data_IF_693735232370
#
_entry.id   IF_693735232370
#
_cell.length_a   1.000
_cell.length_b   1.000
_cell.length_c   1.000
_cell.angle_alpha   90.00
_cell.angle_beta   90.00
_cell.angle_gamma   90.00
#
_symmetry.space_group_name_H-M   'P 1'
#
loop_
_entity.id
_entity.type
_entity.pdbx_description
1 polymer ?
#
# COMPACT_ATOMS: atom_id res chain seq x y z
N UNK A 1 4.36 13.23 -16.68
CA UNK A 1 5.24 13.03 -15.77
C UNK A 1 6.14 11.78 -16.76
N UNK A 2 7.79 11.94 -16.47
CA UNK A 2 8.78 10.69 -17.02
C UNK A 2 8.64 9.45 -16.35
N UNK A 3 8.11 8.70 -16.89
CA UNK A 3 7.67 7.32 -16.39
C UNK A 3 8.80 6.25 -16.53
N UNK A 4 9.98 7.03 -17.44
CA UNK A 4 11.10 5.91 -17.83
C UNK A 4 12.16 5.62 -16.47
N UNK A 5 12.35 6.50 -15.70
CA UNK A 5 13.19 6.05 -14.60
C UNK A 5 12.65 5.29 -13.31
N UNK A 6 11.10 5.59 -13.28
CA UNK A 6 10.48 5.00 -12.03
C UNK A 6 9.59 3.68 -13.02
N UNK A 7 9.70 3.35 -14.55
CA UNK A 7 9.88 1.89 -14.69
C UNK A 7 11.28 1.34 -14.54
N UNK A 8 12.19 1.91 -14.73
CA UNK A 8 13.73 0.90 -14.47
C UNK A 8 14.02 0.74 -13.13
N UNK A 9 13.80 1.76 -12.30
CA UNK A 9 13.29 1.78 -10.89
C UNK A 9 12.58 0.62 -10.67
N UNK A 10 11.23 0.33 -10.49
CA UNK A 10 9.91 -0.53 -10.32
C UNK A 10 10.66 -2.64 -10.17
N UNK A 11 12.03 -2.08 -11.66
CA UNK A 11 11.85 -3.61 -11.77
C UNK A 11 13.22 -3.92 -11.33
N UNK A 12 14.08 -2.85 -11.03
CA UNK A 12 15.23 -3.21 -10.55
C UNK A 12 14.82 -3.50 -8.99
N UNK A 13 14.23 -2.60 -8.11
CA UNK A 13 13.45 -2.93 -7.16
C UNK A 13 12.67 -4.32 -6.36
N UNK A 14 11.95 -4.91 -7.74
CA UNK A 14 11.15 -5.83 -7.47
C UNK A 14 12.75 -7.24 -7.62
N UNK A 15 13.89 -6.98 -8.61
CA UNK A 15 14.75 -8.15 -8.22
C UNK A 15 15.58 -7.73 -7.21
N UNK A 16 15.58 -7.08 -6.83
CA UNK A 16 16.34 -6.88 -5.51
C UNK A 16 15.88 -7.48 -4.20
N UNK A 17 14.83 -6.65 -4.16
CA UNK A 17 14.12 -6.97 -2.92
C UNK A 17 13.71 -8.92 -3.10
N UNK A 18 13.13 -9.51 -4.01
CA UNK A 18 13.09 -10.83 -4.37
C UNK A 18 14.24 -11.61 -3.71
N UNK A 19 15.43 -11.08 -3.91
CA UNK A 19 16.86 -11.71 -3.67
C UNK A 19 17.47 -11.85 -2.58
N UNK A 20 16.96 -10.37 -1.80
CA UNK A 20 17.07 -10.19 -0.33
C UNK A 20 16.24 -10.95 0.47
N UNK A 21 14.72 -10.76 0.45
CA UNK A 21 14.05 -11.70 0.71
C UNK A 21 14.41 -12.99 1.38
N UNK A 22 14.46 -13.31 -0.27
CA UNK A 22 15.37 -14.49 -0.59
C UNK A 22 16.30 -15.29 -0.04
N UNK A 23 17.32 -14.35 0.28
CA UNK A 23 18.47 -14.70 1.23
C UNK A 23 18.10 -14.83 2.45
N UNK A 24 17.31 -13.82 3.03
CA UNK A 24 16.75 -13.69 4.61
C UNK A 24 15.88 -15.11 4.96
N UNK A 25 15.03 -15.46 4.07
CA UNK A 25 14.60 -16.79 4.37
C UNK A 25 15.68 -17.54 4.40
N UNK A 26 16.22 -17.77 3.74
CA UNK A 26 17.15 -19.07 3.88
C UNK A 26 18.05 -19.05 5.22
N UNK A 27 18.08 -17.78 5.49
CA UNK A 27 19.31 -17.94 6.80
C UNK A 27 17.74 -17.82 8.48
N UNK A 28 16.61 -17.12 8.07
CA UNK A 28 15.75 -17.61 9.11
C UNK A 28 15.48 -19.09 9.21
N UNK A 29 15.74 -19.63 8.20
CA UNK A 29 15.18 -20.75 8.34
C UNK A 29 16.37 -22.20 8.64
N UNK A 30 17.58 -21.62 8.53
CA UNK A 30 18.65 -22.86 9.44
C UNK A 30 18.17 -22.90 10.80
N UNK A 31 18.76 -24.05 11.56
CA UNK A 31 18.39 -24.53 12.43
C UNK A 31 18.70 -23.91 13.87
N UNK A 32 20.25 -23.48 13.78
CA UNK A 32 20.35 -22.34 14.65
C UNK A 32 20.32 -21.09 14.57
N UNK A 33 19.03 -20.66 13.40
CA UNK A 33 19.25 -19.02 13.23
C UNK A 33 19.08 -18.22 14.56
N UNK A 34 19.61 -17.53 14.77
CA UNK A 34 18.97 -16.01 15.85
C UNK A 34 17.64 -16.17 15.57
N UNK A 35 17.14 -15.64 14.70
CA UNK A 35 15.72 -15.38 14.44
C UNK A 35 14.51 -16.45 15.32
N UNK A 36 15.00 -18.14 15.51
CA UNK A 36 14.80 -19.04 15.92
C UNK A 36 14.52 -19.05 17.75
N UNK A 37 15.70 -18.46 18.54
CA UNK A 37 15.74 -17.99 19.42
C UNK A 37 14.95 -16.71 20.08
N UNK A 38 15.79 -15.71 19.58
CA UNK A 38 14.90 -14.79 19.52
C UNK A 38 13.29 -14.59 19.61
N UNK A 39 13.21 -15.02 17.91
CA UNK A 39 11.66 -14.66 17.63
C UNK A 39 11.15 -16.41 17.45
N UNK A 40 10.56 -17.40 18.28
CA UNK A 40 9.99 -18.29 17.82
C UNK A 40 8.85 -18.63 17.59
N UNK A 41 7.89 -17.72 17.60
CA UNK A 41 6.24 -17.79 17.66
C UNK A 41 6.38 -17.19 15.85
N UNK A 42 7.14 -16.49 15.70
CA UNK A 42 7.75 -15.57 13.99
C UNK A 42 7.89 -16.36 13.22
N UNK A 43 8.78 -17.35 13.42
CA UNK A 43 9.55 -18.49 12.67
C UNK A 43 8.79 -19.40 12.53
N UNK A 44 7.20 -19.89 13.60
CA UNK A 44 6.44 -20.93 13.31
C UNK A 44 5.88 -20.51 12.71
N UNK A 45 5.32 -19.20 12.07
CA UNK A 45 3.96 -18.88 11.85
C UNK A 45 4.38 -18.64 10.47
N UNK A 46 6.14 -18.32 10.30
CA UNK A 46 6.50 -18.54 8.94
C UNK A 46 6.43 -19.73 8.07
N UNK A 47 7.01 -20.80 9.06
CA UNK A 47 6.84 -22.32 8.28
C UNK A 47 5.45 -22.59 8.24
N UNK A 48 4.45 -22.11 8.85
CA UNK A 48 2.95 -22.44 8.52
C UNK A 48 2.31 -21.87 7.43
N UNK A 49 3.49 -21.20 7.15
CA UNK A 49 2.54 -19.90 5.86
C UNK A 49 3.67 -20.67 4.78
N UNK A 50 4.76 -21.18 4.45
CA UNK A 50 5.61 -22.02 3.73
C UNK A 50 4.80 -23.38 3.39
N UNK A 51 4.18 -23.97 4.52
CA UNK A 51 3.58 -25.11 4.50
C UNK A 51 2.13 -24.70 3.63
N UNK A 52 1.69 -23.36 3.27
CA UNK A 52 -0.05 -23.53 2.97
C UNK A 52 0.57 -22.60 1.23
N UNK A 53 1.26 -21.97 1.05
CA UNK A 53 2.12 -21.28 0.19
C UNK A 53 3.06 -20.98 -0.46
N UNK A 54 4.19 -22.48 -0.37
CA UNK A 54 5.52 -22.90 -0.86
C UNK A 54 6.12 -21.72 -0.40
N UNK A 55 7.86 -21.44 -0.64
CA UNK A 55 8.92 -20.60 -0.24
C UNK A 55 8.50 -19.59 -1.10
N UNK A 56 8.36 -19.54 -2.53
CA UNK A 56 8.56 -18.56 -3.59
C UNK A 56 7.30 -17.80 -3.70
N UNK A 57 6.34 -18.06 -3.09
CA UNK A 57 4.88 -17.33 -3.20
C UNK A 57 5.18 -16.42 -1.72
N UNK A 58 6.03 -17.03 -0.59
CA UNK A 58 5.95 -16.13 0.40
C UNK A 58 7.06 -15.15 0.01
N UNK A 59 8.73 -15.51 -0.94
CA UNK A 59 9.14 -14.35 -0.88
C UNK A 59 8.76 -13.31 -2.08
N UNK A 60 7.95 -13.29 -2.58
CA UNK A 60 7.06 -12.65 -3.96
C UNK A 60 5.84 -11.63 -2.76
N UNK A 61 5.58 -12.57 -2.12
CA UNK A 61 4.42 -11.64 -1.10
C UNK A 61 5.03 -10.65 -0.33
N UNK A 62 6.23 -11.08 0.46
CA UNK A 62 6.74 -10.15 1.11
C UNK A 62 7.66 -8.86 0.10
N UNK A 63 8.40 -9.29 -0.66
CA UNK A 63 9.13 -8.25 -1.57
C UNK A 63 8.04 -7.40 -1.85
N UNK A 64 6.62 -7.56 -2.14
CA UNK A 64 5.92 -6.82 -2.85
C UNK A 64 5.43 -6.21 -1.53
N UNK A 65 5.07 -6.29 -0.08
CA UNK A 65 4.40 -5.81 0.44
C UNK A 65 5.73 -4.58 1.41
N UNK A 66 7.00 -5.04 1.08
CA UNK A 66 7.79 -4.09 1.23
C UNK A 66 8.36 -3.32 0.20
N UNK A 67 8.05 -3.12 -1.06
CA UNK A 67 8.32 -2.45 -1.82
C UNK A 67 6.99 -1.24 -2.21
N UNK A 68 5.92 -1.66 -1.48
CA UNK A 68 4.76 -0.92 -1.33
C UNK A 68 5.11 0.08 0.23
N UNK A 69 5.34 -0.56 0.79
CA UNK A 69 5.79 0.18 2.31
C UNK A 69 6.50 0.84 1.65
N UNK A 70 7.89 1.13 1.21
CA UNK A 70 8.68 1.74 0.87
C UNK A 70 8.52 3.27 -0.21
N UNK A 71 7.79 2.75 -1.16
CA UNK A 71 7.23 3.67 -2.10
C UNK A 71 5.97 4.39 -1.44
N UNK A 72 5.07 4.00 -0.30
CA UNK A 72 4.25 4.79 0.52
C UNK A 72 4.85 5.76 1.23
N UNK A 73 6.25 5.12 2.41
CA UNK A 73 6.65 6.10 3.12
C UNK A 73 7.36 7.17 2.48
N UNK A 74 8.03 7.00 1.35
CA UNK A 74 8.48 7.84 0.74
C UNK A 74 7.47 9.30 -0.37
N UNK A 75 6.17 8.81 -0.48
CA UNK A 75 5.48 9.78 -1.05
C UNK A 75 4.63 10.31 -0.03
N UNK A 76 4.93 9.71 1.44
CA UNK A 76 4.39 10.38 2.57
C UNK A 76 5.50 11.74 3.27
N UNK A 77 6.83 11.17 3.16
CA UNK A 77 7.31 12.00 3.37
C UNK A 77 7.45 13.35 2.64
N UNK A 78 7.59 13.13 1.41
CA UNK A 78 7.18 14.25 0.11
C UNK A 78 6.32 15.43 0.53
N UNK A 79 5.43 14.69 0.47
CA UNK A 79 3.99 15.19 0.74
C UNK A 79 3.78 16.13 2.68
N UNK A 80 4.62 15.66 3.44
CA UNK A 80 4.52 15.76 4.64
C UNK A 80 3.30 15.32 5.17
N UNK A 81 2.80 14.09 5.59
CA UNK A 81 1.67 13.15 6.13
C UNK A 81 2.37 12.96 7.59
N UNK A 82 3.64 12.93 7.96
CA UNK A 82 4.58 12.58 8.89
C UNK A 82 5.06 13.47 9.23
N UNK A 83 5.08 13.71 11.07
CA UNK A 83 6.11 14.78 11.37
C UNK A 83 7.27 14.69 11.14
N UNK A 84 7.88 13.60 10.80
CA UNK A 84 9.49 13.18 11.05
C UNK A 84 9.46 12.81 9.07
N UNK A 85 10.53 12.62 8.49
CA UNK A 85 10.80 11.67 7.54
C UNK A 85 11.69 10.52 7.72
N UNK A 86 10.52 9.46 7.36
CA UNK A 86 10.57 7.91 7.58
C UNK A 86 11.81 7.25 6.82
N UNK A 87 11.68 7.53 5.59
CA UNK A 87 12.59 6.93 4.37
C UNK A 87 13.80 7.75 4.13
N UNK A 88 13.31 9.29 4.31
CA UNK A 88 14.03 10.49 3.51
C UNK A 88 14.71 11.05 4.35
N UNK A 89 15.84 11.61 4.48
CA UNK A 89 16.77 12.43 5.56
C UNK A 89 16.02 13.75 5.63
N UNK A 90 16.55 14.61 6.77
CA UNK A 90 15.89 16.09 7.08
C UNK A 90 16.37 16.90 5.68
N UNK A 91 17.51 16.60 5.50
CA UNK A 91 18.71 17.37 4.61
C UNK A 91 18.81 16.95 3.36
N UNK A 92 18.79 17.62 2.51
CA UNK A 92 19.59 16.75 0.87
C UNK A 92 20.84 16.58 1.34
N UNK A 93 21.48 15.90 0.70
CA UNK A 93 22.57 14.97 0.44
C UNK A 93 23.23 14.19 1.60
N UNK A 94 21.87 14.03 2.72
CA UNK A 94 22.46 12.98 3.47
C UNK A 94 21.87 12.03 3.12
N UNK A 95 22.14 10.54 4.15
CA UNK A 95 21.41 9.42 3.95
C UNK A 95 20.54 8.93 4.97
N UNK A 96 20.90 9.24 6.21
CA UNK A 96 20.30 8.79 7.48
C UNK A 96 18.97 9.36 7.21
N UNK A 97 17.81 8.47 7.84
CA UNK A 97 16.52 9.52 7.39
C UNK A 97 16.42 9.72 8.81
N UNK A 98 15.45 10.98 8.65
CA UNK A 98 15.15 12.08 9.54
C UNK A 98 14.38 11.30 11.57
N UNK A 99 13.50 9.95 10.89
CA UNK A 99 12.99 9.95 11.60
C UNK A 99 14.55 8.59 12.51
N UNK A 100 15.47 8.19 12.17
CA UNK A 100 16.59 7.88 13.08
C UNK A 100 17.65 8.78 13.68
N UNK A 101 17.87 10.33 12.60
CA UNK A 101 18.80 11.10 13.28
C UNK A 101 18.13 11.46 14.43
N UNK A 102 16.63 11.78 15.05
CA UNK A 102 15.51 12.37 16.08
C UNK A 102 15.96 10.85 17.08
N UNK A 103 15.57 9.93 16.87
CA UNK A 103 15.92 8.84 17.80
C UNK A 103 17.45 8.67 18.36
N UNK A 104 18.47 8.90 17.60
CA UNK A 104 19.51 9.25 17.84
C UNK A 104 19.81 10.04 18.94
N UNK A 105 18.69 11.25 18.55
CA UNK A 105 19.16 12.47 20.20
C UNK A 105 17.89 12.21 21.11
N UNK A 106 17.53 11.09 21.32
CA UNK A 106 16.78 10.64 22.27
C UNK A 106 15.37 11.28 21.75
N UNK A 107 14.61 11.25 20.83
CA UNK A 107 13.47 11.45 20.20
C UNK A 107 12.95 10.49 19.54
N UNK A 108 12.17 10.00 20.55
CA UNK A 108 10.99 9.02 20.05
C UNK A 108 9.24 9.08 19.95
N UNK A 109 8.69 9.04 19.30
CA UNK A 109 7.07 9.51 19.38
C UNK A 109 6.61 7.96 20.05
N UNK A 110 5.69 8.48 21.15
CA UNK A 110 5.84 7.59 22.09
C UNK A 110 4.00 7.04 21.48
N UNK A 111 3.40 8.12 20.64
CA UNK A 111 2.22 7.48 19.97
C UNK A 111 2.61 6.56 18.74
N UNK A 112 3.66 6.48 17.96
CA UNK A 112 4.23 5.63 16.99
C UNK A 112 5.19 4.59 17.70
N UNK A 113 5.92 4.79 18.54
CA UNK A 113 6.26 3.41 19.20
C UNK A 113 6.07 3.37 20.40
N UNK A 114 5.93 1.89 20.36
CA UNK A 114 5.36 1.30 22.50
C UNK A 114 6.45 1.19 22.87
N UNK A 115 5.89 1.24 24.01
CA UNK A 115 7.24 1.39 25.33
C UNK A 115 8.57 0.26 25.14
N UNK A 116 7.64 -0.90 25.05
CA UNK A 116 9.24 -2.11 24.80
C UNK A 116 10.06 -1.90 23.41
N UNK A 117 9.78 -1.54 22.37
CA UNK A 117 10.25 -1.55 20.90
C UNK A 117 11.41 -0.30 21.24
N UNK A 118 10.53 0.96 22.14
CA UNK A 118 11.39 2.37 22.54
C UNK A 118 12.48 2.03 23.30
N UNK A 119 12.47 1.00 24.62
CA UNK A 119 13.69 0.89 25.28
C UNK A 119 14.68 0.04 24.53
N UNK A 120 14.15 -1.04 23.74
CA UNK A 120 14.97 -1.81 22.68
C UNK A 120 16.03 -1.17 21.60
N UNK A 121 15.15 -0.24 20.99
CA UNK A 121 15.81 0.92 19.87
C UNK A 121 16.91 1.87 20.80
N UNK A 122 16.13 2.67 21.97
CA UNK A 122 17.51 3.11 22.64
C UNK A 122 18.73 2.29 23.14
N UNK A 123 18.10 0.91 24.21
CA UNK A 123 19.61 0.27 24.23
C UNK A 123 20.23 -0.01 22.99
N UNK A 124 19.82 -0.06 21.77
CA UNK A 124 20.65 -0.34 20.69
C UNK A 124 21.67 0.60 20.50
N UNK A 125 20.65 1.68 19.81
CA UNK A 125 21.63 3.14 19.91
C UNK A 125 22.38 3.64 20.59
N UNK A 126 22.54 3.20 21.93
CA UNK A 126 23.26 3.71 23.60
C UNK A 126 24.37 2.36 23.42
N UNK A 127 24.34 1.50 22.84
CA UNK A 127 25.17 0.43 22.60
C UNK A 127 25.29 -0.85 24.03
N UNK A 128 23.68 -0.49 23.97
CA UNK A 128 23.73 -1.30 25.80
C UNK A 128 23.00 -2.74 25.15
N UNK A 129 22.69 -2.75 24.10
CA UNK A 129 21.93 -4.37 23.60
C UNK A 129 23.04 -4.35 22.50
N UNK A 130 23.37 -5.63 22.83
CA UNK A 130 24.46 -6.94 21.93
C UNK A 130 23.55 -6.53 20.17
N UNK A 131 24.61 -6.04 18.91
CA UNK A 131 24.08 -6.13 18.00
C UNK A 131 25.39 -5.76 16.76
N UNK A 132 25.18 -6.52 15.66
CA UNK A 132 26.01 -6.33 14.78
C UNK A 132 26.21 -4.93 14.29
N UNK A 133 24.87 -4.69 13.69
CA UNK A 133 24.36 -3.15 13.21
C UNK A 133 22.87 -2.93 14.12
N UNK A 134 23.66 -2.02 14.99
CA UNK A 134 22.35 -1.57 16.53
C UNK A 134 21.90 -0.30 15.54
N UNK A 135 22.72 0.30 14.58
CA UNK A 135 21.82 1.49 13.79
C UNK A 135 20.10 1.22 12.47
N UNK A 136 21.08 0.46 12.31
CA UNK A 136 19.91 -0.95 10.75
C UNK A 136 19.03 -0.98 11.84
N UNK A 137 19.36 -1.96 12.41
CA UNK A 137 18.24 -3.13 13.67
C UNK A 137 17.09 -1.52 14.31
N UNK A 138 18.15 -0.75 15.00
CA UNK A 138 17.16 0.42 15.17
C UNK A 138 16.08 1.14 14.63
N UNK A 139 16.30 1.29 13.49
CA UNK A 139 16.11 2.34 12.28
C UNK A 139 14.81 0.80 11.59
N UNK A 140 15.04 -0.40 11.46
CA UNK A 140 13.65 -1.03 10.98
C UNK A 140 12.77 -1.37 12.21
N UNK A 141 13.27 -1.66 13.37
CA UNK A 141 12.39 -1.12 14.22
C UNK A 141 11.31 -0.37 14.54
N UNK A 142 12.11 1.27 14.11
CA UNK A 142 11.38 2.54 13.59
C UNK A 142 10.40 2.07 12.55
N UNK A 143 10.91 1.72 11.38
CA UNK A 143 10.01 1.94 10.30
C UNK A 143 8.82 0.42 10.43
N UNK A 144 8.92 -0.30 11.15
CA UNK A 144 7.78 -1.11 11.70
C UNK A 144 6.94 -0.61 12.51
N UNK A 145 7.21 0.09 13.45
CA UNK A 145 6.31 1.31 14.17
C UNK A 145 5.81 2.28 13.68
N UNK A 146 5.90 2.61 12.58
CA UNK A 146 5.35 3.93 11.65
C UNK A 146 4.28 3.01 10.68
N UNK A 147 4.97 1.67 10.15
CA UNK A 147 4.16 0.97 9.59
C UNK A 147 2.83 0.00 10.32
N UNK A 148 2.86 0.08 11.44
CA UNK A 148 1.57 -0.32 12.31
C UNK A 148 0.86 0.85 12.65
N UNK A 149 1.52 2.21 13.15
CA UNK A 149 0.56 3.01 13.29
C UNK A 149 -0.22 3.33 11.77
N UNK A 150 0.31 3.35 11.32
CA UNK A 150 -0.41 3.78 9.47
C UNK A 150 -1.63 2.65 9.34
N UNK A 151 -0.94 1.10 9.76
CA UNK A 151 -2.36 0.43 9.60
C UNK A 151 -3.61 0.63 10.43
N UNK A 152 -3.56 1.61 11.05
CA UNK A 152 -5.40 2.00 11.66
C UNK A 152 -6.05 2.90 11.20
N UNK A 153 -5.31 3.28 10.02
CA UNK A 153 -6.12 4.37 9.04
C UNK A 153 -5.62 4.05 7.39
N UNK A 154 -4.83 3.14 6.96
CA UNK A 154 -4.69 2.44 5.47
C UNK A 154 -4.30 1.54 5.60
N UNK A 155 -5.16 -0.11 6.62
CA UNK A 155 -5.34 -1.11 6.66
C UNK A 155 -4.78 -2.09 5.24
N UNK A 156 -5.51 -1.56 4.37
CA UNK A 156 -5.26 -2.51 2.71
C UNK A 156 -3.67 -2.07 2.55
N UNK A 157 -2.74 -1.23 2.72
CA UNK A 157 -1.37 -0.49 2.36
C UNK A 157 -0.44 -1.33 3.25
N UNK A 158 -1.06 -0.58 4.61
CA UNK A 158 0.20 -0.48 5.77
C UNK A 158 -0.77 -2.10 6.31
N UNK A 159 -0.79 -3.47 5.82
CA UNK A 159 -1.35 -4.45 6.52
C UNK A 159 -0.63 -4.60 7.97
N UNK A 160 -1.38 -5.18 8.71
CA UNK A 160 -0.59 -5.58 10.46
C UNK A 160 0.26 -6.30 9.86
N UNK A 161 1.42 -6.69 10.62
CA UNK A 161 2.58 -7.07 9.86
C UNK A 161 2.53 -8.51 10.54
N UNK A 162 2.13 -9.10 10.11
CA UNK A 162 2.46 -10.37 10.57
C UNK A 162 3.96 -10.50 10.67
N UNK A 163 4.54 -11.59 11.67
CA UNK A 163 5.39 -11.07 12.89
C UNK A 163 6.48 -11.52 11.60
N UNK A 164 6.52 -12.80 10.88
CA UNK A 164 7.83 -13.34 9.62
C UNK A 164 7.35 -12.58 8.83
N UNK A 165 6.91 -11.01 8.02
CA UNK A 165 7.00 -9.93 7.05
C UNK A 165 8.10 -9.44 7.56
N UNK A 166 8.14 -9.15 8.96
CA UNK A 166 9.56 -8.24 9.72
C UNK A 166 10.59 -9.32 9.71
N UNK A 167 10.72 -10.43 10.32
CA UNK A 167 12.03 -11.48 10.06
C UNK A 167 12.31 -10.92 8.40
N UNK A 168 11.25 -11.18 7.29
CA UNK A 168 11.75 -11.33 6.16
C UNK A 168 12.23 -9.52 5.37
N UNK A 169 12.68 -8.74 6.12
CA UNK A 169 12.63 -7.17 5.94
C UNK A 169 13.71 -7.09 5.78
N UNK A 170 14.43 -6.62 4.36
CA UNK A 170 15.75 -6.33 4.08
C UNK A 170 16.47 -5.29 5.23
N UNK A 171 17.91 -6.23 5.19
CA UNK A 171 18.90 -5.79 5.66
C UNK A 171 19.31 -4.04 5.70
N UNK A 172 20.28 -4.79 4.81
CA UNK A 172 20.80 -2.81 4.21
C UNK A 172 19.45 -1.45 3.54
N UNK A 173 19.54 -1.15 4.88
CA UNK A 173 18.19 0.06 4.38
C UNK A 173 18.74 1.67 4.55
N UNK A 174 20.00 1.71 5.13
CA UNK A 174 20.84 2.74 5.61
C UNK A 174 22.06 3.01 4.58
N UNK A 175 22.68 2.23 3.70
CA UNK A 175 23.44 2.75 3.03
C UNK A 175 23.58 3.34 1.68
N UNK A 176 24.12 3.81 0.80
CA UNK A 176 23.72 4.63 0.16
C UNK A 176 23.32 3.74 -1.75
N UNK A 177 23.83 2.48 -1.26
CA UNK A 177 23.05 1.42 -2.18
C UNK A 177 22.06 0.66 -1.62
N UNK A 178 20.95 1.08 -0.66
CA UNK A 178 20.25 0.49 -0.51
C UNK A 178 18.76 0.74 -0.80
N UNK A 179 17.97 -0.28 -0.79
CA UNK A 179 16.81 -0.11 -1.31
C UNK A 179 15.96 1.05 -1.68
N UNK A 180 16.24 1.97 -0.04
CA UNK A 180 15.18 3.17 -0.15
C UNK A 180 16.36 4.33 -0.55
N UNK A 181 17.75 4.34 -1.11
CA UNK A 181 18.38 5.38 -1.62
C UNK A 181 17.74 5.53 -2.50
N UNK A 182 18.05 4.05 -3.62
CA UNK A 182 17.18 3.91 -4.93
C UNK A 182 15.69 4.81 -4.79
N UNK A 183 14.74 4.28 -3.76
CA UNK A 183 13.47 4.50 -3.74
C UNK A 183 13.16 6.16 -3.82
N UNK A 184 14.41 6.89 -3.11
CA UNK A 184 13.96 8.37 -3.00
C UNK A 184 15.04 9.47 -4.29
N UNK A 185 15.39 8.32 -4.78
CA UNK A 185 15.97 8.73 -5.93
C UNK A 185 14.77 8.76 -7.46
N UNK A 186 14.10 7.71 -7.47
CA UNK A 186 13.12 7.95 -8.43
C UNK A 186 11.83 8.67 -7.48
N UNK A 187 11.38 8.73 -6.83
CA UNK A 187 10.46 9.27 -6.44
C UNK A 187 10.80 10.40 -5.98
N UNK A 188 11.36 11.24 -6.77
CA UNK A 188 11.57 13.10 -6.30
C UNK A 188 10.06 13.79 -6.05
N UNK A 189 10.43 14.99 -5.75
CA UNK A 189 9.35 15.96 -5.28
C UNK A 189 8.29 15.72 -6.44
N UNK A 190 8.67 16.50 -7.46
CA UNK A 190 8.13 16.55 -8.58
C UNK A 190 6.96 15.45 -9.14
N UNK A 191 7.98 14.13 -9.02
CA UNK A 191 6.85 12.79 -9.47
C UNK A 191 5.84 12.50 -8.61
N UNK A 192 6.40 13.03 -6.92
CA UNK A 192 5.19 12.91 -6.01
C UNK A 192 4.22 13.63 -5.72
N UNK A 193 3.96 14.79 -6.41
CA UNK A 193 2.90 15.49 -6.53
C UNK A 193 1.77 14.97 -7.24
N UNK A 194 1.70 14.15 -7.69
CA UNK A 194 1.25 13.22 -8.02
C UNK A 194 0.91 11.85 -7.87
N UNK A 195 -0.68 11.39 -6.99
CA UNK A 195 -0.77 10.74 -6.10
C UNK A 195 -0.98 9.07 -7.45
N UNK A 196 -0.93 9.19 -8.70
CA UNK A 196 -1.07 8.16 -9.44
C UNK A 196 0.44 7.52 -9.58
N UNK A 197 1.80 7.72 -9.48
CA UNK A 197 2.97 7.70 -9.11
C UNK A 197 2.37 5.98 -8.68
N UNK A 198 1.95 6.13 -6.99
CA UNK A 198 1.57 4.84 -6.59
C UNK A 198 1.04 3.62 -7.62
N UNK A 199 0.50 4.33 -8.68
CA UNK A 199 -0.29 2.93 -9.55
C UNK A 199 0.51 2.84 -10.70
N UNK A 200 1.78 3.92 -10.74
CA UNK A 200 2.52 3.32 -11.92
C UNK A 200 3.57 2.76 -11.43
N UNK A 201 4.26 3.28 -10.26
CA UNK A 201 5.03 1.97 -9.49
C UNK A 201 4.69 0.53 -9.35
N UNK A 202 3.53 0.38 -8.80
CA UNK A 202 2.63 -0.99 -8.63
C UNK A 202 2.77 -1.68 -10.12
N UNK A 203 2.47 -1.09 -11.48
CA UNK A 203 2.32 -1.48 -12.61
C UNK A 203 3.36 -2.10 -13.37
N UNK A 204 4.60 -1.10 -13.16
CA UNK A 204 6.26 -1.40 -13.39
C UNK A 204 6.58 -2.64 -12.54
N UNK A 205 6.44 -2.25 -11.42
CA UNK A 205 6.85 -3.72 -10.55
C UNK A 205 6.50 -5.03 -11.01
N UNK A 206 5.46 -5.46 -11.25
CA UNK A 206 4.75 -6.58 -11.78
C UNK A 206 4.90 -6.84 -13.35
N UNK A 207 5.63 -5.43 -14.32
CA UNK A 207 5.99 -5.84 -15.51
C UNK A 207 6.53 -6.61 -15.85
N UNK A 208 7.36 -7.17 -15.52
CA UNK A 208 8.57 -8.38 -16.24
C UNK A 208 7.45 -9.75 -15.51
N UNK A 209 6.81 -10.05 -14.85
CA UNK A 209 6.00 -11.19 -14.31
C UNK A 209 5.39 -11.17 -15.04
N UNK A 210 4.02 -10.17 -15.50
CA UNK A 210 3.44 -10.48 -16.43
C UNK A 210 3.81 -10.61 -17.83
N UNK A 211 4.91 -9.95 -18.51
CA UNK A 211 5.19 -10.32 -19.91
C UNK A 211 5.96 -11.77 -20.00
N UNK A 212 6.32 -12.68 -18.39
CA UNK A 212 6.50 -14.01 -18.58
C UNK A 212 5.09 -14.90 -18.42
N UNK A 213 4.67 -14.37 -17.67
CA UNK A 213 3.02 -14.76 -18.29
C UNK A 213 2.06 -14.94 -19.55
N UNK A 214 2.28 -13.65 -20.02
CA UNK A 214 1.89 -13.37 -21.49
C UNK A 214 2.65 -14.47 -22.85
N UNK A 215 4.18 -14.65 -22.37
CA UNK A 215 5.12 -15.67 -23.14
C UNK A 215 4.77 -16.72 -22.42
N UNK A 216 3.90 -17.16 -21.59
CA UNK A 216 3.98 -18.44 -21.10
C UNK A 216 1.87 -19.00 -21.69
N UNK A 217 1.50 -18.35 -22.01
CA UNK A 217 0.26 -18.32 -22.68
C UNK A 217 0.65 -18.44 -24.15
N UNK A 218 1.47 -17.87 -25.03
CA UNK A 218 1.94 -17.94 -25.96
C UNK A 218 2.60 -19.84 -26.46
N UNK A 219 2.77 -19.69 -25.26
CA UNK A 219 3.80 -20.92 -25.56
C UNK A 219 2.30 -22.60 -24.88
N UNK A 220 1.03 -21.95 -24.95
CA UNK A 220 0.28 -22.80 -24.48
C UNK A 220 0.33 -23.49 -22.95
N UNK A 221 0.94 -22.34 -22.33
CA UNK A 221 0.72 -22.92 -20.58
C UNK A 221 -0.70 -22.19 -19.62
N UNK A 222 -1.31 -22.99 -19.23
CA UNK A 222 -2.28 -22.20 -18.33
C UNK A 222 -1.75 -21.42 -17.64
N UNK A 223 -2.89 -20.50 -17.39
CA UNK A 223 -2.28 -19.56 -16.28
C UNK A 223 -2.90 -19.92 -15.11
N UNK A 224 -2.03 -20.21 -13.94
CA UNK A 224 -1.90 -20.92 -12.33
C UNK A 224 -2.99 -19.78 -12.18
N UNK A 225 -3.62 -20.14 -11.04
CA UNK A 225 -3.94 -19.02 -9.82
C UNK A 225 -3.20 -17.77 -9.18
N UNK A 226 -1.64 -18.17 -8.80
CA UNK A 226 -0.72 -17.43 -8.45
C UNK A 226 -0.54 -16.47 -9.57
N UNK A 227 -0.30 -16.72 -10.83
CA UNK A 227 -0.32 -15.80 -11.85
C UNK A 227 -1.22 -15.00 -12.41
N UNK A 228 -2.41 -15.11 -12.17
CA UNK A 228 -3.91 -14.56 -12.24
C UNK A 228 -3.74 -12.96 -12.29
N UNK A 229 -3.27 -12.72 -11.17
CA UNK A 229 -3.05 -11.04 -10.54
C UNK A 229 -2.15 -10.04 -10.94
N UNK A 230 -0.77 -10.80 -11.79
CA UNK A 230 0.12 -10.53 -13.03
C UNK A 230 -0.53 -10.09 -14.29
N UNK A 231 -1.39 -10.71 -14.57
CA UNK A 231 -1.77 -10.63 -15.81
C UNK A 231 -4.00 -10.04 -15.46
N UNK A 232 -4.65 -9.73 -14.52
CA UNK A 232 -6.04 -9.01 -14.49
C UNK A 232 -5.68 -7.77 -13.55
N UNK A 233 -4.46 -7.96 -12.44
CA UNK A 233 -4.34 -6.30 -11.91
C UNK A 233 -4.07 -5.64 -12.95
N UNK A 234 -4.83 -4.54 -13.36
CA UNK A 234 -4.22 -3.07 -13.63
C UNK A 234 -4.74 -1.98 -12.84
N UNK A 235 -4.13 -0.63 -12.34
CA UNK A 235 -4.17 0.57 -12.72
C UNK A 235 -4.68 1.04 -13.31
N UNK A 236 -5.88 2.04 -12.75
CA UNK A 236 -6.43 2.85 -13.80
C UNK A 236 -6.65 4.15 -13.21
N UNK A 237 -5.73 5.15 -14.39
CA UNK A 237 -5.91 6.02 -14.21
C UNK A 237 -6.94 7.27 -13.45
N UNK A 238 -6.65 8.30 -12.95
CA UNK A 238 -7.45 9.11 -12.33
C UNK A 238 -8.66 9.76 -13.94
N UNK A 239 -8.21 10.38 -15.05
CA UNK A 239 -9.47 10.43 -15.51
C UNK A 239 -10.38 9.66 -16.65
N UNK A 240 -9.98 8.13 -16.24
CA UNK A 240 -10.46 6.84 -16.47
C UNK A 240 -12.10 7.37 -15.79
N UNK A 241 -11.39 6.99 -14.43
CA UNK A 241 -12.38 6.82 -13.48
C UNK A 241 -13.68 8.21 -12.91
N UNK A 242 -12.64 9.22 -13.30
CA UNK A 242 -13.54 10.36 -13.59
C UNK A 242 -14.69 10.21 -14.64
N UNK A 243 -13.91 9.87 -15.98
CA UNK A 243 -15.00 9.26 -17.29
C UNK A 243 -15.94 9.16 -17.19
N UNK A 244 -15.64 7.07 -16.34
CA UNK A 244 -16.71 6.56 -15.92
C UNK A 244 -17.75 6.98 -15.21
N UNK A 245 -17.20 7.98 -13.87
CA UNK A 245 -17.90 8.02 -12.77
C UNK A 245 -19.01 9.14 -13.14
N UNK A 246 -18.98 10.23 -14.47
CA UNK A 246 -19.15 11.07 -14.60
C UNK A 246 -20.45 10.95 -15.66
N UNK A 247 -20.22 9.73 -16.36
CA UNK A 247 -20.77 9.26 -17.55
C UNK A 247 -21.75 8.64 -17.42
N UNK A 248 -21.45 8.05 -15.90
CA UNK A 248 -22.62 7.14 -15.43
C UNK A 248 -23.32 7.78 -14.49
N UNK A 249 -23.32 8.23 -13.04
CA UNK A 249 -23.70 8.58 -11.87
C UNK A 249 -24.28 9.76 -12.32
N UNK A 250 -23.00 10.56 -12.59
CA UNK A 250 -23.12 12.05 -12.45
C UNK A 250 -24.29 12.27 -14.07
N UNK A 251 -24.53 11.45 -14.94
CA UNK A 251 -25.73 11.21 -16.12
C UNK A 251 -26.75 11.46 -15.29
N UNK A 252 -26.68 9.62 -14.48
CA UNK A 252 -28.30 9.40 -13.74
C UNK A 252 -28.79 10.51 -12.80
N UNK A 253 -27.47 11.21 -12.17
CA UNK A 253 -28.15 12.50 -11.62
C UNK A 253 -28.85 13.80 -12.20
N UNK A 254 -28.39 14.07 -13.12
CA UNK A 254 -28.66 15.29 -14.49
C UNK A 254 -30.02 14.73 -15.01
N UNK A 255 -30.56 13.41 -15.42
CA UNK A 255 -31.70 13.15 -15.72
C UNK A 255 -32.74 13.10 -14.73
N UNK A 256 -31.93 12.81 -13.45
CA UNK A 256 -33.40 12.82 -12.16
C UNK A 256 -33.64 14.31 -11.83
N UNK A 257 -32.56 15.35 -11.90
CA UNK A 257 -32.48 16.83 -11.36
C UNK A 257 -31.73 17.95 -12.65
N UNK A 258 -32.57 17.91 -13.48
CA UNK A 258 -32.02 18.58 -14.72
C UNK A 258 -31.83 20.01 -14.62
N UNK A 259 -32.19 20.73 -13.69
CA UNK A 259 -31.77 21.56 -13.40
C UNK A 259 -30.01 22.15 -12.11
N UNK A 260 -29.57 21.36 -12.31
CA UNK A 260 -28.40 20.69 -11.25
C UNK A 260 -27.24 21.35 -12.01
N UNK A 261 -26.34 22.02 -11.74
CA UNK A 261 -25.05 23.00 -11.82
C UNK A 261 -23.90 22.05 -11.87
N UNK A 262 -24.29 20.32 -11.53
CA UNK A 262 -23.07 19.58 -11.38
C UNK A 262 -22.74 19.25 -13.09
N UNK A 263 -23.05 19.39 -13.87
CA UNK A 263 -22.78 19.41 -15.38
C UNK A 263 -21.28 20.05 -15.57
N UNK A 264 -21.49 21.42 -14.89
CA UNK A 264 -20.39 22.28 -15.40
C UNK A 264 -19.40 21.80 -14.62
N UNK A 265 -19.05 21.10 -13.76
CA UNK A 265 -18.04 20.68 -12.92
C UNK A 265 -17.42 19.19 -13.30
N UNK A 266 -18.40 18.48 -14.55
CA UNK A 266 -17.84 17.00 -15.05
C UNK A 266 -17.20 17.19 -15.87
N UNK A 267 -15.87 17.76 -16.07
CA UNK A 267 -14.52 18.12 -17.42
C UNK A 267 -14.55 17.05 -18.46
N UNK A 268 -15.07 15.29 -18.04
CA UNK A 268 -14.79 14.69 -19.12
C UNK A 268 -16.60 13.77 -19.43
N UNK A 269 -17.83 14.94 -18.99
CA UNK A 269 -19.16 13.97 -19.25
C UNK A 269 -19.47 14.56 -20.74
N UNK A 270 -20.03 13.80 -21.09
CA UNK A 270 -20.74 13.38 -22.70
C UNK A 270 -21.78 14.03 -22.81
N UNK A 271 -22.72 14.90 -23.18
CA UNK A 271 -24.19 15.31 -23.31
C UNK A 271 -24.40 13.99 -24.23
N UNK A 272 -25.71 13.60 -23.95
CA UNK A 272 -25.82 12.29 -24.74
C UNK A 272 -27.32 13.25 -25.79
N UNK A 273 -26.13 12.84 -26.96
CA UNK A 273 -27.98 13.20 -28.12
C UNK A 273 -29.55 13.09 -28.13
N UNK A 274 -30.47 13.52 -28.41
CA UNK A 274 -31.80 13.55 -28.29
C UNK A 274 -32.31 12.45 -27.83
N UNK A 275 -31.98 11.53 -29.13
CA UNK A 275 -32.84 10.09 -28.88
C UNK A 275 -32.51 8.97 -27.72
N UNK A 276 -31.06 9.53 -27.60
CA UNK A 276 -30.57 8.81 -25.86
C UNK A 276 -31.12 9.17 -25.11
N UNK A 277 -31.25 10.08 -24.44
CA UNK A 277 -31.67 11.73 -23.37
C UNK A 277 -33.47 10.76 -23.66
N UNK A 278 -33.77 10.89 -24.03
CA UNK A 278 -35.69 10.45 -24.20
C UNK A 278 -35.83 8.61 -23.67
N UNK A 279 -34.54 7.92 -24.51
CA UNK A 279 -35.23 6.73 -23.99
C UNK A 279 -34.40 6.26 -22.60
N UNK A 280 -33.44 7.24 -21.91
CA UNK A 280 -33.06 6.88 -20.61
C UNK A 280 -34.04 7.52 -20.02
N UNK A 281 -34.50 8.51 -20.03
CA UNK A 281 -35.66 8.82 -19.34
C UNK A 281 -36.92 8.28 -19.30
N UNK A 282 -37.67 7.22 -20.39
CA UNK A 282 -38.47 6.26 -20.15
C UNK A 282 -38.39 5.51 -19.33
N UNK A 283 -37.31 4.56 -19.21
CA UNK A 283 -37.02 3.48 -18.72
C UNK A 283 -36.72 4.09 -17.00
N UNK A 284 -35.91 5.54 -16.32
CA UNK A 284 -36.31 5.71 -15.21
C UNK A 284 -37.67 6.04 -14.82
N UNK A 285 -38.51 6.58 -15.84
CA UNK A 285 -40.13 6.98 -14.89
C UNK A 285 -40.80 5.14 -14.87
N UNK A 286 -40.47 4.35 -15.75
CA UNK A 286 -40.57 3.05 -15.90
C UNK A 286 -40.25 2.36 -14.41
N UNK A 287 -39.39 2.22 -13.90
CA UNK A 287 -38.61 1.94 -12.63
C UNK A 287 -38.92 2.48 -11.39
N UNK A 288 -39.53 4.00 -11.80
CA UNK A 288 -40.27 4.62 -10.69
C UNK A 288 -41.74 4.79 -10.29
N UNK A 289 -42.08 3.95 -11.29
CA UNK A 289 -43.74 3.27 -11.19
C UNK A 289 -43.94 2.05 -10.27
N UNK A 290 -42.63 1.27 -10.19
CA UNK A 290 -43.25 0.16 -9.17
C UNK A 290 -42.72 1.12 -8.07
N UNK A 291 -43.68 0.66 -7.14
CA UNK A 291 -43.15 1.01 -5.38
C UNK A 291 -41.58 0.26 -5.11
N UNK A 292 -40.72 0.26 -4.95
CA UNK A 292 -39.30 0.23 -4.46
C UNK A 292 -39.77 -0.09 -2.67
N UNK A 293 -39.97 -1.19 -2.35
CA UNK A 293 -39.88 -1.68 -1.19
C UNK A 293 -38.64 -0.83 -0.52
N UNK A 294 -38.46 -0.16 0.79
CA UNK A 294 -37.53 0.58 1.15
C UNK A 294 -36.35 0.04 0.98
N UNK A 295 -35.86 0.20 0.14
CA UNK A 295 -34.44 0.22 -0.09
C UNK A 295 -33.76 0.35 1.18
N UNK A 296 -33.35 0.08 2.75
CA UNK A 296 -32.26 0.77 3.19
C UNK A 296 -31.16 0.14 2.47
N UNK A 297 -30.49 1.43 2.35
CA UNK A 297 -28.96 1.57 2.15
C UNK A 297 -28.60 0.93 3.52
N UNK A 298 -28.62 -0.71 3.50
CA UNK A 298 -28.06 -1.20 4.30
C UNK A 298 -26.46 -1.20 3.57
N UNK A 299 -25.64 -0.75 4.35
CA UNK A 299 -23.84 -1.30 4.10
C UNK A 299 -23.93 -2.58 3.72
N UNK A 300 -23.56 -3.26 2.67
CA UNK A 300 -23.12 -4.40 2.56
C UNK A 300 -23.01 -5.03 3.82
N UNK A 301 -22.92 -5.93 4.39
CA UNK A 301 -22.43 -7.04 5.67
C UNK A 301 -21.16 -7.14 5.44
N UNK A 302 -20.95 -6.03 6.45
CA UNK A 302 -19.54 -6.46 7.37
C UNK A 302 -19.92 -7.89 8.11
N UNK A 303 -19.00 -8.59 7.59
CA UNK A 303 -18.68 -9.45 8.46
C UNK A 303 -18.06 -9.13 9.85
N UNK A 304 -18.47 -8.77 10.95
CA UNK A 304 -17.81 -8.49 12.40
C UNK A 304 -18.21 -7.02 12.84
N UNK A 305 -19.23 -6.83 13.36
CA UNK A 305 -19.37 -6.34 15.16
C UNK A 305 -18.28 -5.68 15.75
N UNK A 306 -18.21 -4.47 16.23
CA UNK A 306 -19.19 -4.10 17.12
C UNK A 306 -18.75 -2.62 17.72
N UNK A 307 -20.12 -2.24 18.46
CA UNK A 307 -19.94 -0.73 18.63
C UNK A 307 -19.41 -0.14 19.91
N UNK A 308 -18.98 1.37 19.86
CA UNK A 308 -18.94 2.49 20.26
C UNK A 308 -18.09 3.82 20.12
N UNK A 309 -19.24 4.58 19.39
CA UNK A 309 -18.22 6.39 19.70
C UNK A 309 -19.07 6.96 19.01
N UNK A 310 -20.49 7.15 19.56
CA UNK A 310 -21.01 9.18 19.55
C UNK A 310 -20.32 9.41 20.79
N UNK A 311 -19.23 10.09 20.47
CA UNK A 311 -18.24 11.12 20.85
C UNK A 311 -17.19 10.95 20.71
N UNK A 312 -17.00 11.55 19.88
CA UNK A 312 -15.50 12.59 19.63
C UNK A 312 -14.94 13.40 18.12
N UNK A 313 -16.61 14.11 17.14
CA UNK A 313 -16.68 14.82 16.24
C UNK A 313 -16.04 16.53 16.56
N UNK A 314 -14.37 16.65 16.63
CA UNK A 314 -13.95 17.93 16.51
C UNK A 314 -12.56 17.79 16.70
N UNK A 315 -11.88 17.19 16.38
CA UNK A 315 -10.59 16.69 16.25
C UNK A 315 -10.12 16.03 14.40
N UNK A 316 -10.98 15.56 14.24
CA UNK A 316 -10.67 15.05 12.72
C UNK A 316 -10.94 15.74 11.83
N UNK A 317 -11.12 17.01 11.58
CA UNK A 317 -11.68 17.93 10.52
C UNK A 317 -10.20 17.72 9.45
N UNK A 318 -8.41 17.96 9.92
CA UNK A 318 -8.23 18.09 9.20
C UNK A 318 -7.25 16.84 8.84
N UNK A 319 -7.26 15.68 9.35
CA UNK A 319 -6.86 14.19 8.62
C UNK A 319 -8.35 13.92 7.79
N UNK A 320 -9.09 13.60 7.60
CA UNK A 320 -10.10 13.48 6.36
C UNK A 320 -9.83 13.63 4.71
N UNK A 321 -8.72 14.96 4.98
CA UNK A 321 -8.60 15.68 3.47
C UNK A 321 -7.41 15.06 3.23
N UNK A 322 -6.36 14.32 4.00
CA UNK A 322 -5.33 14.17 3.51
C UNK A 322 -5.16 12.23 3.75
N UNK A 323 -6.05 11.90 4.30
CA UNK A 323 -6.13 10.49 4.22
C UNK A 323 -6.97 9.81 2.73
N UNK A 324 -7.89 10.46 2.25
CA UNK A 324 -8.85 9.83 0.96
C UNK A 324 -8.15 10.07 -0.03
N UNK A 325 -7.04 10.64 -0.39
CA UNK A 325 -6.14 11.06 -1.61
C UNK A 325 -5.57 9.72 -1.81
N UNK A 326 -5.24 9.22 -0.48
CA UNK A 326 -4.34 7.76 -0.61
C UNK A 326 -5.18 6.58 -0.80
N UNK A 327 -6.22 6.80 0.07
CA UNK A 327 -7.65 5.88 -0.25
C UNK A 327 -8.64 5.32 -0.80
N UNK A 328 -8.56 6.87 -1.64
CA UNK A 328 -9.52 6.65 -3.05
C UNK A 328 -8.70 5.80 -4.27
N UNK A 329 -7.09 6.44 -4.23
CA UNK A 329 -6.70 5.45 -5.62
C UNK A 329 -6.42 4.19 -4.93
N UNK A 330 -5.64 3.60 -4.02
CA UNK A 330 -4.78 2.24 -3.94
C UNK A 330 -5.88 1.45 -3.37
N UNK A 331 -7.38 1.76 -2.76
CA UNK A 331 -8.48 1.33 -2.36
C UNK A 331 -9.47 -0.04 -4.10
N UNK A 332 -8.93 0.52 -5.36
CA UNK A 332 -9.62 -0.09 -6.17
C UNK A 332 -8.19 -0.77 -7.13
N UNK A 333 -7.17 -0.64 -6.81
CA UNK A 333 -5.80 -1.47 -7.34
C UNK A 333 -6.21 -2.49 -6.21
N UNK A 334 -6.56 -2.77 -5.24
CA UNK A 334 -6.35 -4.08 -4.30
C UNK A 334 -7.27 -4.47 -4.14
N UNK A 335 -8.57 -4.25 -4.28
CA UNK A 335 -9.67 -5.17 -4.40
C UNK A 335 -10.16 -6.34 -5.26
N UNK A 336 -8.88 -7.08 -5.60
CA UNK A 336 -8.54 -8.60 -5.91
C UNK A 336 -7.52 -9.02 -5.44
N UNK A 337 -6.80 -8.65 -3.88
CA UNK A 337 -6.38 -9.65 -2.78
C UNK A 337 -7.42 -10.99 -2.82
N UNK A 338 -7.69 -12.09 -3.30
CA UNK A 338 -8.04 -12.93 -2.90
C UNK A 338 -8.40 -12.93 -1.22
N UNK A 339 -9.16 -13.35 -0.97
CA UNK A 339 -9.55 -13.96 0.37
C UNK A 339 -8.79 -15.21 0.35
N UNK A 340 -7.60 -15.52 0.58
CA UNK A 340 -7.49 -16.77 1.41
C UNK A 340 -7.94 -17.04 2.38
N UNK A 341 -8.73 -18.15 2.53
CA UNK A 341 -9.39 -18.36 3.83
C UNK A 341 -8.71 -18.02 4.94
N UNK A 342 -9.13 -17.17 5.66
CA UNK A 342 -9.06 -17.32 6.91
C UNK A 342 -9.72 -18.11 7.86
N UNK A 343 -9.65 -19.20 8.11
CA UNK A 343 -10.02 -19.89 9.39
C UNK A 343 -8.94 -21.00 9.67
N UNK A 344 -9.72 -21.04 11.30
CA UNK A 344 -11.20 -20.42 12.42
C UNK A 344 -9.90 -18.95 12.50
#
# INVERSE_FOLDING_TARGET
METTKLKKFAQFARRELLKQVSAKLKLVMTESSAARRERPEAVKKLEEAIKSHSKEQIIERVAYIWFNRFCALRFMDVNRYNRLNIVSPANPGQFQPEILAEAKMGHIDEEIVNGKARQLIFALLEGKAPSRDPQGEAYRLLVVAVCNYWNKAMPFLFQRINDYTELLMPDDLLSGNSILAYTREAMTPDICNDVEVIGWLYQFYISEKKDEVFEGLKKNKKITPENIPAATQLFTPHWIVRYLVENSLGRLWLLNRPGSKLASKMDYYIKPEQAEAESASRKISRSATRPAAPVTCSPMPSTCSTPSMRRKAMSLRRFRKKSSRITSMVSRSTNAQGSWPLSP
#
